data_IF_012186367287
#
_entry.id   IF_012186367287
#
_cell.length_a   1.000
_cell.length_b   1.000
_cell.length_c   1.000
_cell.angle_alpha   90.00
_cell.angle_beta   90.00
_cell.angle_gamma   90.00
#
_symmetry.space_group_name_H-M   'P 1'
#
loop_
_entity.id
_entity.type
_entity.pdbx_description
1 polymer ?
#
# COMPACT_ATOMS: atom_id res chain seq x y z
N UNK A 1 0.26 17.97 12.73
CA UNK A 1 1.08 16.98 13.82
C UNK A 1 1.72 16.04 13.26
N UNK A 2 2.51 16.14 14.39
CA UNK A 2 4.06 15.34 13.13
C UNK A 2 3.39 13.46 13.13
N UNK A 3 3.23 13.01 11.46
CA UNK A 3 2.94 11.44 11.39
C UNK A 3 3.48 10.66 11.88
N UNK A 4 4.91 10.92 12.66
CA UNK A 4 5.15 10.11 13.57
C UNK A 4 4.74 9.40 14.60
N UNK A 5 3.69 10.79 15.52
CA UNK A 5 3.28 10.58 16.57
C UNK A 5 1.80 9.77 16.52
N UNK A 6 1.36 9.83 15.47
CA UNK A 6 -0.16 9.06 14.93
C UNK A 6 0.36 7.74 15.45
N UNK A 7 0.92 7.07 14.94
CA UNK A 7 1.61 5.94 14.82
C UNK A 7 2.56 5.32 15.95
N UNK A 8 3.01 5.95 17.38
CA UNK A 8 3.39 5.99 18.28
C UNK A 8 4.96 5.43 17.90
N UNK A 9 5.77 6.13 17.14
CA UNK A 9 6.72 5.51 16.44
C UNK A 9 7.60 7.22 16.60
N UNK A 10 8.80 7.13 17.75
CA UNK A 10 9.72 8.31 17.05
C UNK A 10 9.77 8.67 15.57
N UNK A 11 10.25 10.32 15.71
CA UNK A 11 10.21 10.62 14.25
C UNK A 11 11.37 10.16 13.49
N UNK A 12 12.21 9.43 13.75
CA UNK A 12 13.76 8.96 13.55
C UNK A 12 13.24 7.25 13.12
N UNK A 13 12.47 7.03 13.88
CA UNK A 13 11.93 5.31 13.67
C UNK A 13 10.99 5.32 12.84
N UNK A 14 10.39 6.04 12.40
CA UNK A 14 9.23 6.46 11.23
C UNK A 14 10.12 6.84 10.53
N UNK A 15 10.97 7.63 9.84
CA UNK A 15 12.12 7.77 8.75
C UNK A 15 12.50 6.63 8.39
N UNK A 16 13.18 5.97 9.24
CA UNK A 16 13.91 4.71 8.86
C UNK A 16 13.01 3.69 8.62
N UNK A 17 11.98 3.44 9.42
CA UNK A 17 10.84 2.39 8.73
C UNK A 17 10.19 2.70 6.96
N UNK A 18 9.75 3.72 7.03
CA UNK A 18 9.38 4.14 5.62
C UNK A 18 10.66 3.95 4.48
N UNK A 19 11.94 4.40 4.80
CA UNK A 19 12.65 4.11 3.83
C UNK A 19 12.99 2.48 3.69
N UNK A 20 13.32 2.18 4.63
CA UNK A 20 13.37 0.41 4.77
C UNK A 20 12.12 0.02 3.80
N UNK A 21 10.90 0.13 4.37
CA UNK A 21 9.59 -0.62 3.82
C UNK A 21 9.87 0.15 1.96
N UNK A 22 9.79 1.10 1.51
CA UNK A 22 10.17 1.81 0.32
C UNK A 22 11.25 1.03 -0.25
N UNK A 23 12.22 0.71 0.20
CA UNK A 23 13.54 -0.02 -0.15
C UNK A 23 12.83 -1.68 -0.67
N UNK A 24 12.27 -2.19 0.55
CA UNK A 24 11.83 -3.50 0.57
C UNK A 24 10.76 -3.69 -0.87
N UNK A 25 9.86 -3.07 -1.40
CA UNK A 25 8.67 -2.56 -2.14
C UNK A 25 9.25 -2.08 -3.53
N UNK A 26 10.66 -2.16 -3.63
CA UNK A 26 11.36 -2.08 -4.77
C UNK A 26 12.33 -3.01 -5.50
N UNK A 27 12.60 -3.57 -4.03
CA UNK A 27 13.58 -4.83 -4.67
C UNK A 27 13.25 -5.74 -4.32
N UNK A 28 11.81 -6.44 -3.29
CA UNK A 28 11.67 -7.56 -2.94
C UNK A 28 12.59 -8.63 -1.82
N UNK A 29 13.57 -8.12 -1.51
CA UNK A 29 14.60 -8.31 -1.06
C UNK A 29 14.92 -7.97 0.41
N UNK A 30 14.98 -8.64 1.85
CA UNK A 30 15.21 -8.17 3.19
C UNK A 30 16.51 -6.67 3.30
N UNK A 31 15.83 -6.04 3.93
CA UNK A 31 17.12 -4.46 3.83
C UNK A 31 17.97 -4.71 4.77
N UNK A 32 19.26 -3.92 4.89
CA UNK A 32 20.33 -4.25 5.91
C UNK A 32 20.77 -2.82 5.96
N UNK A 33 20.62 -2.95 7.24
CA UNK A 33 21.30 -1.18 8.18
C UNK A 33 22.56 -0.17 6.77
N UNK A 34 23.45 -1.20 6.09
CA UNK A 34 24.29 -0.68 5.62
C UNK A 34 23.89 0.39 4.34
N UNK A 35 22.84 -0.58 3.31
CA UNK A 35 21.89 -0.47 2.41
C UNK A 35 20.88 1.05 2.71
N UNK A 36 20.33 1.26 4.10
CA UNK A 36 19.46 2.29 4.45
C UNK A 36 20.49 3.62 4.69
N UNK A 37 21.42 3.50 5.54
CA UNK A 37 22.56 3.92 5.36
C UNK A 37 22.80 5.02 3.99
N UNK A 38 23.28 4.48 3.01
CA UNK A 38 23.28 5.04 2.00
C UNK A 38 22.09 5.64 1.34
N UNK A 39 20.96 5.50 1.45
CA UNK A 39 19.81 6.01 0.85
C UNK A 39 18.70 7.15 1.85
N UNK A 40 19.66 6.98 3.37
CA UNK A 40 19.02 8.38 4.31
C UNK A 40 19.90 9.02 4.07
N UNK A 41 19.87 10.83 3.67
CA UNK A 41 20.32 11.89 3.58
C UNK A 41 21.06 12.40 4.46
N UNK A 42 20.64 11.58 5.78
CA UNK A 42 21.32 12.16 7.26
C UNK A 42 22.39 11.24 7.46
N UNK A 43 23.19 11.48 8.57
CA UNK A 43 24.54 11.19 9.22
C UNK A 43 24.47 10.31 10.41
N UNK A 44 23.38 9.10 9.73
CA UNK A 44 23.13 8.30 10.61
C UNK A 44 24.25 6.88 10.46
N UNK A 45 24.57 6.41 11.41
CA UNK A 45 25.54 5.20 11.70
C UNK A 45 25.19 4.32 11.23
N UNK A 46 25.30 3.13 10.78
CA UNK A 46 24.78 1.82 10.36
C UNK A 46 24.35 0.68 11.94
N UNK A 47 25.39 1.56 12.53
CA UNK A 47 24.65 0.94 14.40
C UNK A 47 23.84 1.97 14.90
N UNK A 48 23.43 2.98 14.82
CA UNK A 48 21.76 3.46 15.11
C UNK A 48 21.20 3.23 14.37
N UNK A 49 21.44 2.88 12.88
CA UNK A 49 20.05 2.30 11.99
C UNK A 49 19.68 0.86 12.39
N UNK A 50 20.99 0.12 12.50
CA UNK A 50 20.52 -0.87 13.27
C UNK A 50 19.97 -1.46 14.96
N UNK A 51 20.03 -0.21 15.73
CA UNK A 51 19.65 -0.22 16.91
C UNK A 51 17.79 0.43 16.39
N UNK A 52 17.80 1.45 15.69
CA UNK A 52 16.28 1.24 15.16
C UNK A 52 15.39 0.51 14.81
N UNK A 53 15.92 -0.44 13.69
CA UNK A 53 15.61 -1.40 13.36
C UNK A 53 15.06 -2.51 13.90
N UNK A 54 16.06 -2.95 15.43
CA UNK A 54 15.90 -3.52 16.26
C UNK A 54 14.67 -3.20 17.12
N UNK A 55 14.12 -2.26 17.33
CA UNK A 55 13.15 -1.32 18.08
C UNK A 55 12.13 -2.02 17.22
N UNK A 56 11.74 -1.60 16.16
CA UNK A 56 10.58 -1.68 14.91
C UNK A 56 10.34 -3.17 14.86
N UNK A 57 11.43 -3.92 15.25
CA UNK A 57 11.12 -5.58 15.07
C UNK A 57 10.57 -6.15 16.32
N UNK A 58 10.88 -5.18 17.63
CA UNK A 58 10.10 -5.65 18.93
C UNK A 58 8.64 -5.06 18.78
N UNK A 59 8.36 -4.35 18.33
CA UNK A 59 7.40 -3.61 17.82
C UNK A 59 6.39 -4.22 17.30
N UNK A 60 6.90 -5.24 16.24
CA UNK A 60 6.03 -6.44 15.36
C UNK A 60 6.11 -5.71 14.04
N UNK A 61 6.64 -4.90 13.84
CA UNK A 61 6.57 -3.82 12.23
C UNK A 61 7.55 -4.49 11.36
N UNK A 62 8.43 -5.30 11.76
CA UNK A 62 9.45 -5.91 11.25
C UNK A 62 10.05 -7.31 11.67
N UNK A 63 10.70 -8.19 10.70
CA UNK A 63 11.50 -9.71 11.25
C UNK A 63 12.45 -9.59 10.40
N UNK A 64 13.17 -10.52 10.73
CA UNK A 64 14.44 -11.18 10.18
C UNK A 64 14.12 -12.73 9.43
N UNK A 65 14.15 -12.58 8.45
CA UNK A 65 14.24 -13.92 7.97
C UNK A 65 14.91 -14.87 8.11
N UNK A 66 16.33 -14.52 8.53
CA UNK A 66 17.43 -15.43 8.77
C UNK A 66 18.61 -14.24 9.45
N UNK A 67 18.69 -15.22 10.67
CA UNK A 67 19.98 -14.24 11.52
C UNK A 67 20.67 -13.47 10.84
N UNK A 68 21.33 -13.36 9.76
CA UNK A 68 22.29 -12.89 8.91
C UNK A 68 21.91 -12.10 8.03
N UNK A 69 20.50 -12.01 7.54
CA UNK A 69 19.60 -11.10 6.72
C UNK A 69 19.44 -9.36 6.96
N UNK A 70 18.92 -9.11 6.25
CA UNK A 70 18.51 -7.60 6.52
C UNK A 70 17.45 -8.17 7.52
N UNK A 71 16.19 -6.79 7.10
CA UNK A 71 15.09 -6.45 7.68
C UNK A 71 13.95 -6.53 6.62
N UNK A 72 12.72 -7.53 6.75
CA UNK A 72 11.14 -7.54 6.08
C UNK A 72 10.27 -7.21 7.06
N UNK A 73 9.34 -5.74 6.17
CA UNK A 73 8.13 -5.52 6.91
C UNK A 73 7.39 -6.59 6.94
N UNK A 74 6.20 -6.62 8.32
CA UNK A 74 5.51 -7.75 8.77
C UNK A 74 4.24 -7.14 8.01
N UNK A 75 3.09 -8.21 7.88
CA UNK A 75 2.03 -7.61 7.15
C UNK A 75 1.46 -6.30 7.89
N UNK A 76 1.58 -6.55 9.15
CA UNK A 76 1.12 -5.67 10.22
C UNK A 76 1.90 -3.88 10.14
N UNK A 77 3.53 -4.07 9.81
CA UNK A 77 4.25 -2.68 9.17
C UNK A 77 3.79 -2.98 8.01
N UNK A 78 3.31 -3.40 6.87
CA UNK A 78 2.96 -3.24 5.71
C UNK A 78 1.38 -1.96 5.41
N UNK A 79 0.87 -2.73 6.29
CA UNK A 79 -0.82 -1.90 6.68
C UNK A 79 -0.70 -0.74 7.30
N UNK A 80 0.19 -0.71 8.09
CA UNK A 80 0.65 1.02 8.94
C UNK A 80 1.45 1.44 7.75
N UNK A 81 1.88 1.25 7.17
CA UNK A 81 2.89 2.21 6.22
C UNK A 81 1.47 2.33 4.94
N UNK A 82 0.85 1.56 4.83
CA UNK A 82 -0.11 1.93 4.01
C UNK A 82 -1.17 3.26 4.49
N UNK A 83 -1.24 2.77 5.52
CA UNK A 83 -2.41 3.66 6.43
C UNK A 83 -1.22 5.13 6.94
N UNK A 84 -0.36 5.16 6.77
CA UNK A 84 0.41 6.56 7.15
C UNK A 84 0.67 7.42 5.81
N UNK A 85 0.37 6.61 4.72
CA UNK A 85 0.40 6.98 3.53
C UNK A 85 -0.91 7.62 2.95
N UNK A 86 -1.92 6.89 3.20
CA UNK A 86 -2.93 7.62 2.89
C UNK A 86 -3.55 8.34 3.89
N UNK A 87 -3.10 8.87 4.80
CA UNK A 87 -3.43 10.10 5.81
C UNK A 87 -2.25 11.28 5.88
N UNK A 88 -1.39 10.95 4.56
CA UNK A 88 0.00 11.76 4.01
C UNK A 88 -0.67 11.89 2.62
N UNK A 89 -1.52 12.09 2.39
CA UNK A 89 -2.31 12.71 0.80
C UNK A 89 -1.23 13.82 0.57
N UNK A 90 -0.52 14.08 0.06
CA UNK A 90 -0.34 15.57 -0.78
C UNK A 90 -0.93 15.71 -1.28
N UNK A 91 -1.95 16.76 -1.47
CA UNK A 91 -3.01 17.70 -2.11
C UNK A 91 -2.49 16.91 -3.58
N UNK A 92 -3.50 16.13 -4.23
CA UNK A 92 -4.06 15.53 -5.46
C UNK A 92 -3.39 16.72 -6.49
N UNK A 93 -3.13 16.76 -7.40
CA UNK A 93 -2.70 18.02 -8.36
C UNK A 93 -3.86 17.87 -8.80
N UNK A 94 -3.94 19.35 -9.00
CA UNK A 94 -5.49 20.20 -9.38
C UNK A 94 -6.55 19.46 -10.04
N UNK A 95 -5.28 19.16 -11.49
CA UNK A 95 -5.96 18.42 -12.63
C UNK A 95 -6.49 17.14 -12.21
N UNK A 96 -6.26 16.10 -11.69
CA UNK A 96 -6.57 14.72 -10.95
C UNK A 96 -7.60 15.39 -9.90
N UNK A 97 -7.98 15.88 -9.30
CA UNK A 97 -8.35 16.78 -8.33
C UNK A 97 -10.29 16.86 -9.58
N UNK A 98 -10.12 17.85 -10.33
CA UNK A 98 -10.92 18.17 -11.20
C UNK A 98 -11.27 16.91 -12.19
N UNK A 99 -10.40 15.92 -12.41
CA UNK A 99 -10.80 14.87 -12.82
C UNK A 99 -12.05 13.60 -12.40
N UNK A 100 -11.15 13.66 -11.00
CA UNK A 100 -12.45 12.98 -10.07
C UNK A 100 -13.46 13.42 -10.11
N UNK A 101 -13.72 15.09 -9.68
CA UNK A 101 -14.85 15.54 -9.25
C UNK A 101 -15.56 15.86 -10.55
N UNK A 102 -15.11 15.96 -12.08
CA UNK A 102 -16.15 16.14 -13.11
C UNK A 102 -16.86 14.55 -13.20
N UNK A 103 -16.29 13.15 -12.77
CA UNK A 103 -16.50 12.08 -12.67
C UNK A 103 -17.35 11.63 -12.11
N UNK A 104 -17.64 12.19 -10.85
CA UNK A 104 -18.36 12.02 -9.63
C UNK A 104 -19.51 12.81 -9.83
N UNK A 105 -19.14 13.84 -10.38
CA UNK A 105 -20.23 15.05 -10.74
C UNK A 105 -21.73 14.64 -11.32
N UNK A 106 -21.54 13.65 -12.50
CA UNK A 106 -22.51 13.05 -13.41
C UNK A 106 -23.95 12.74 -12.08
N UNK A 107 -25.19 13.26 -12.10
CA UNK A 107 -26.51 13.08 -11.82
C UNK A 107 -26.87 11.95 -12.93
N UNK A 108 -27.77 10.92 -12.43
CA UNK A 108 -28.23 9.97 -13.10
C UNK A 108 -27.71 9.04 -14.01
N UNK A 109 -26.61 8.51 -13.13
CA UNK A 109 -26.52 7.03 -13.62
C UNK A 109 -26.74 6.25 -12.81
N UNK A 110 -26.72 4.72 -13.07
CA UNK A 110 -26.55 3.70 -12.56
C UNK A 110 -25.59 3.56 -11.44
N UNK A 111 -25.63 2.84 -10.55
CA UNK A 111 -25.14 2.53 -9.60
C UNK A 111 -22.84 1.73 -9.82
N UNK A 112 -23.85 0.30 -11.03
CA UNK A 112 -22.86 -0.23 -12.22
C UNK A 112 -21.95 0.45 -13.05
N UNK A 113 -22.55 1.38 -13.52
CA UNK A 113 -22.34 2.52 -14.60
C UNK A 113 -21.21 3.17 -13.32
N UNK A 114 -21.41 4.13 -12.17
CA UNK A 114 -20.74 4.89 -11.05
C UNK A 114 -19.01 3.64 -10.76
N UNK A 115 -19.78 2.82 -10.38
CA UNK A 115 -18.29 1.53 -9.97
C UNK A 115 -17.71 1.00 -11.42
N UNK A 116 -18.11 0.98 -12.63
CA UNK A 116 -16.93 1.10 -14.16
C UNK A 116 -16.45 1.98 -14.24
N UNK A 117 -16.93 3.02 -13.86
CA UNK A 117 -16.09 4.34 -14.19
C UNK A 117 -15.09 5.33 -13.16
N UNK A 118 -15.71 4.71 -11.83
CA UNK A 118 -14.52 4.88 -10.61
C UNK A 118 -13.92 4.20 -10.95
N UNK A 119 -13.41 2.75 -10.96
CA UNK A 119 -12.59 1.59 -11.45
C UNK A 119 -11.54 2.32 -12.83
N UNK A 120 -12.16 2.79 -13.76
CA UNK A 120 -11.44 3.18 -15.14
C UNK A 120 -10.38 4.24 -14.70
N UNK A 121 -11.33 5.66 -13.85
CA UNK A 121 -10.78 6.60 -13.55
C UNK A 121 -9.17 6.33 -12.38
N UNK A 122 -9.34 5.58 -11.44
CA UNK A 122 -8.46 4.86 -10.40
C UNK A 122 -7.48 4.19 -11.51
N UNK A 123 -7.71 3.31 -12.24
CA UNK A 123 -6.81 2.44 -13.14
C UNK A 123 -5.66 3.52 -13.93
N UNK A 124 -6.36 4.25 -14.42
CA UNK A 124 -6.01 5.51 -15.51
C UNK A 124 -4.51 6.58 -14.69
N UNK A 125 -5.19 6.72 -13.34
CA UNK A 125 -4.57 7.78 -12.28
C UNK A 125 -3.14 6.80 -11.64
N UNK A 126 -3.58 5.96 -10.93
CA UNK A 126 -2.30 4.87 -10.50
C UNK A 126 -1.73 4.33 -11.41
N UNK A 127 -1.95 3.94 -12.71
CA UNK A 127 -1.53 3.56 -13.72
C UNK A 127 -1.37 1.30 -13.41
N UNK A 128 -2.13 1.24 -12.41
CA UNK A 128 -2.27 -0.29 -11.93
C UNK A 128 -3.74 -0.35 -11.88
N UNK A 129 -3.86 -1.88 -12.11
CA UNK A 129 -5.42 -2.36 -12.12
C UNK A 129 -5.86 -1.86 -10.62
N UNK A 130 -7.21 -1.03 -10.97
CA UNK A 130 -8.30 -1.31 -10.00
C UNK A 130 -9.17 -2.05 -10.04
N UNK A 131 -9.96 -2.20 -8.48
CA UNK A 131 -11.11 -3.15 -8.47
C UNK A 131 -11.77 -2.50 -7.72
N UNK A 132 -13.33 -1.82 -7.18
CA UNK A 132 -13.83 -1.31 -7.22
C UNK A 132 -14.88 -2.45 -6.83
N UNK A 133 -15.12 -2.34 -5.48
CA UNK A 133 -16.30 -3.39 -5.38
C UNK A 133 -17.33 -2.46 -4.50
N UNK A 134 -19.02 -3.08 -5.11
CA UNK A 134 -19.95 -1.98 -3.71
C UNK A 134 -20.15 -3.30 -2.20
N UNK A 135 -20.59 -2.29 -1.80
CA UNK A 135 -20.44 -3.22 -0.42
C UNK A 135 -22.27 -4.14 -0.16
N UNK A 136 -22.98 -3.79 -1.74
CA UNK A 136 -23.67 -4.27 -1.31
C UNK A 136 -24.30 -5.90 -1.01
N UNK A 137 -23.56 -6.32 -0.23
CA UNK A 137 -23.46 -7.54 0.22
C UNK A 137 -22.58 -7.37 1.18
N UNK A 138 -22.98 -7.44 2.35
CA UNK A 138 -22.00 -7.91 3.89
C UNK A 138 -20.75 -9.38 3.38
N UNK A 139 -20.95 -9.96 2.66
CA UNK A 139 -20.09 -11.15 2.24
C UNK A 139 -18.88 -10.62 2.19
N UNK A 140 -17.81 -11.01 3.22
CA UNK A 140 -16.20 -11.28 2.98
C UNK A 140 -15.66 -11.65 1.82
N UNK A 141 -14.90 -11.23 1.17
CA UNK A 141 -14.15 -12.05 0.30
C UNK A 141 -12.97 -13.06 1.13
N UNK A 142 -13.43 -14.07 0.56
CA UNK A 142 -12.19 -15.24 0.76
C UNK A 142 -11.09 -15.45 -0.09
N UNK A 143 -11.02 -14.91 -1.29
CA UNK A 143 -10.17 -15.32 -2.50
C UNK A 143 -10.41 -14.43 -3.54
N UNK A 144 -9.40 -13.77 -4.13
CA UNK A 144 -9.09 -12.72 -5.08
C UNK A 144 -8.11 -13.36 -6.15
N UNK A 145 -8.31 -13.45 -7.86
CA UNK A 145 -7.20 -13.78 -8.37
C UNK A 145 -7.53 -12.97 -9.54
N UNK A 146 -6.46 -12.99 -10.43
CA UNK A 146 -6.63 -12.27 -11.74
C UNK A 146 -5.74 -13.79 -12.91
N UNK A 147 -6.94 -14.14 -13.96
CA UNK A 147 -6.28 -14.89 -14.38
C UNK A 147 -6.13 -13.93 -16.18
N UNK A 148 -4.79 -13.78 -16.78
CA UNK A 148 -4.74 -13.55 -17.80
C UNK A 148 -5.14 -13.60 -18.41
N UNK A 149 -6.14 -12.60 -19.94
CA UNK A 149 -6.73 -13.63 -20.87
C UNK A 149 -5.91 -13.06 -22.32
N UNK A 150 -4.82 -12.16 -22.02
CA UNK A 150 -3.99 -11.58 -23.23
C UNK A 150 -3.46 -11.09 -23.00
N UNK A 151 -2.25 -10.37 -23.95
CA UNK A 151 -1.73 -8.77 -23.63
C UNK A 151 -2.46 -7.69 -23.02
N UNK A 152 -4.14 -7.18 -22.96
CA UNK A 152 -4.50 -5.93 -22.18
C UNK A 152 -5.51 -6.38 -21.61
N UNK A 153 -5.93 -8.15 -21.08
CA UNK A 153 -7.36 -8.49 -20.69
C UNK A 153 -6.48 -9.25 -19.68
N UNK A 154 -7.36 -8.85 -18.38
CA UNK A 154 -7.77 -9.97 -17.63
C UNK A 154 -8.92 -10.51 -16.63
N UNK A 155 -8.98 -11.59 -16.39
CA UNK A 155 -10.62 -12.19 -15.62
C UNK A 155 -9.88 -11.75 -14.09
N UNK A 156 -10.94 -10.68 -13.50
CA UNK A 156 -11.08 -10.90 -11.83
C UNK A 156 -11.71 -11.97 -11.13
N UNK A 157 -11.06 -13.15 -10.70
CA UNK A 157 -12.19 -13.99 -10.13
C UNK A 157 -12.76 -13.82 -8.54
N UNK A 158 -13.22 -13.66 -8.21
CA UNK A 158 -13.68 -13.34 -6.81
C UNK A 158 -14.52 -14.64 -6.13
N UNK A 159 -13.70 -15.11 -5.03
CA UNK A 159 -14.38 -15.86 -4.41
C UNK A 159 -14.99 -15.35 -2.74
N UNK A 160 -16.22 -15.52 -2.70
CA UNK A 160 -16.68 -14.98 -1.03
C UNK A 160 -16.68 -15.88 -0.39
N UNK A 161 -16.70 -15.70 1.41
CA UNK A 161 -17.20 -16.61 2.21
C UNK A 161 -18.02 -17.69 2.13
N UNK A 162 -19.24 -16.89 1.80
CA UNK A 162 -20.84 -17.69 1.33
C UNK A 162 -20.36 -18.62 -0.11
N UNK A 163 -19.23 -18.95 -0.61
CA UNK A 163 -18.59 -19.81 -1.49
C UNK A 163 -19.03 -19.54 -3.14
N UNK A 164 -19.84 -18.22 -2.97
CA UNK A 164 -20.28 -17.87 -4.48
C UNK A 164 -18.64 -17.24 -5.23
N UNK A 165 -18.91 -17.54 -6.48
CA UNK A 165 -17.52 -17.54 -7.31
C UNK A 165 -18.57 -16.22 -8.37
N UNK A 166 -17.91 -14.98 -8.46
CA UNK A 166 -17.90 -13.83 -9.08
C UNK A 166 -16.69 -14.11 -10.54
N UNK A 167 -16.96 -13.51 -11.83
CA UNK A 167 -16.00 -13.07 -12.70
C UNK A 167 -16.46 -11.93 -13.36
N UNK A 168 -15.30 -11.03 -13.29
CA UNK A 168 -15.27 -10.10 -13.84
C UNK A 168 -14.37 -9.72 -14.85
#
# INVERSE_FOLDING_TARGET
>A
MNDATLLGLKPRAFEIFNALVTAYLGSGQPIGSKTLAQRLRHDLSPASIRSNMSDLEQAGLLYAPHTSSGRVPTETGLRMFVDGLMEYSPDLVTEDRMSIDGECAVRNISVDELLEKTSRTLSGLSRCASLVLSPASNAELQHFEFVPLGENRALAVLVRMDGKVENR
#
